data_IF_311457725283
#
_entry.id   IF_311457725283
#
_cell.length_a   1.000
_cell.length_b   1.000
_cell.length_c   1.000
_cell.angle_alpha   90.00
_cell.angle_beta   90.00
_cell.angle_gamma   90.00
#
_symmetry.space_group_name_H-M   'P 1'
#
loop_
_entity.id
_entity.type
_entity.pdbx_description
1 polymer ?
#
# COMPACT_ATOMS: atom_id res chain seq x y z
N UNK A 1 -8.98 -4.74 -15.58
CA UNK A 1 -8.25 -6.17 -15.06
C UNK A 1 -9.69 -6.52 -13.76
N UNK A 2 -10.33 -7.10 -14.07
CA UNK A 2 -11.29 -8.47 -13.42
C UNK A 2 -10.74 -8.13 -11.95
N UNK A 3 -11.87 -8.06 -11.23
CA UNK A 3 -12.07 -8.28 -9.71
C UNK A 3 -11.77 -9.59 -9.51
N UNK A 4 -10.64 -10.24 -8.47
CA UNK A 4 -10.83 -11.68 -7.76
C UNK A 4 -11.63 -11.97 -7.07
N UNK A 5 -12.20 -13.21 -6.44
CA UNK A 5 -12.78 -13.38 -5.59
C UNK A 5 -11.80 -13.80 -4.41
N UNK A 6 -12.69 -13.63 -3.27
CA UNK A 6 -11.52 -13.55 -1.68
C UNK A 6 -10.70 -14.81 -1.69
N UNK A 7 -11.01 -15.99 -2.71
CA UNK A 7 -10.12 -17.34 -2.72
C UNK A 7 -9.23 -16.82 -3.54
N UNK A 8 -9.48 -16.14 -4.85
CA UNK A 8 -8.58 -15.92 -6.23
C UNK A 8 -7.74 -15.27 -5.38
N UNK A 9 -7.80 -14.39 -4.61
CA UNK A 9 -6.83 -13.33 -3.96
C UNK A 9 -5.84 -13.96 -3.19
N UNK A 10 -6.30 -14.69 -2.61
CA UNK A 10 -5.36 -15.18 -1.41
C UNK A 10 -4.57 -16.67 -1.66
N UNK A 11 -4.88 -17.23 -3.35
CA UNK A 11 -4.14 -18.26 -3.56
C UNK A 11 -3.02 -17.74 -4.67
N UNK A 12 -3.54 -16.27 -5.66
CA UNK A 12 -2.57 -15.45 -5.80
C UNK A 12 -1.48 -14.39 -5.33
N UNK A 13 -1.87 -13.99 -4.02
CA UNK A 13 -0.87 -13.10 -3.48
C UNK A 13 0.42 -13.52 -2.88
N UNK A 14 1.10 -12.70 -2.96
CA UNK A 14 2.41 -13.04 -2.84
C UNK A 14 3.40 -12.04 -2.13
N UNK A 15 4.69 -12.18 -1.45
CA UNK A 15 5.01 -11.02 -0.84
C UNK A 15 5.54 -10.46 -1.90
N UNK A 16 5.70 -9.43 -2.14
CA UNK A 16 6.62 -8.43 -2.94
C UNK A 16 7.74 -7.86 -2.65
N UNK A 17 8.62 -7.88 -2.60
CA UNK A 17 10.17 -7.26 -1.68
C UNK A 17 10.54 -6.31 -2.95
N UNK A 18 10.33 -6.27 -3.95
CA UNK A 18 10.96 -5.33 -4.53
C UNK A 18 10.29 -5.00 -5.89
N UNK A 19 9.73 -4.05 -6.49
CA UNK A 19 9.49 -3.25 -6.79
C UNK A 19 9.45 -2.60 -8.63
N UNK A 20 8.74 -3.12 -9.45
CA UNK A 20 9.19 -2.51 -11.06
C UNK A 20 9.15 -1.28 -11.15
N UNK A 21 10.16 -0.48 -11.03
CA UNK A 21 9.97 1.39 -11.62
C UNK A 21 9.79 1.68 -12.69
N UNK A 22 9.54 0.34 -13.86
CA UNK A 22 9.20 0.75 -14.59
C UNK A 22 7.43 0.65 -15.32
N UNK A 23 6.65 0.20 -14.13
CA UNK A 23 5.19 0.38 -14.20
C UNK A 23 4.78 1.64 -12.97
N UNK A 24 4.25 2.46 -13.78
CA UNK A 24 3.53 3.49 -12.89
C UNK A 24 2.57 3.21 -11.79
N UNK A 25 2.19 3.03 -11.03
CA UNK A 25 1.04 2.65 -9.75
C UNK A 25 0.32 3.99 -9.95
N UNK A 26 -1.23 3.44 -10.06
CA UNK A 26 -2.04 4.46 -10.38
C UNK A 26 -2.65 4.92 -8.79
N UNK A 27 -2.59 6.19 -8.18
CA UNK A 27 -2.91 6.58 -7.39
C UNK A 27 -4.29 6.75 -6.73
N UNK A 28 -5.15 6.39 -8.01
CA UNK A 28 -6.65 6.42 -7.34
C UNK A 28 -7.06 4.94 -7.49
N UNK A 29 -6.21 3.92 -7.51
CA UNK A 29 -6.57 2.76 -7.45
C UNK A 29 -5.82 2.81 -5.61
N UNK A 30 -4.48 3.08 -5.18
CA UNK A 30 -4.28 3.67 -4.02
C UNK A 30 -5.31 3.68 -3.00
N UNK A 31 -5.95 5.10 -3.30
CA UNK A 31 -7.23 5.60 -2.59
C UNK A 31 -8.50 4.87 -2.57
N UNK A 32 -9.10 4.31 -3.42
CA UNK A 32 -9.64 3.06 -3.64
C UNK A 32 -9.63 1.83 -2.23
N UNK A 33 -8.36 1.42 -2.67
CA UNK A 33 -8.05 0.29 -1.37
C UNK A 33 -7.47 1.41 0.04
N UNK A 34 -7.08 2.64 0.13
CA UNK A 34 -7.50 3.38 1.53
C UNK A 34 -8.92 3.14 1.97
N UNK A 35 -9.79 4.07 1.05
CA UNK A 35 -11.29 3.60 1.16
C UNK A 35 -11.83 2.34 1.81
N UNK A 36 -11.58 1.36 0.97
CA UNK A 36 -11.89 0.16 1.43
C UNK A 36 -11.46 -0.55 2.69
N UNK A 37 -9.74 0.04 3.17
CA UNK A 37 -9.84 -0.64 4.53
C UNK A 37 -10.12 0.10 5.69
N UNK A 38 -10.64 1.37 5.48
CA UNK A 38 -11.07 2.34 6.49
C UNK A 38 -12.16 1.76 6.61
N UNK A 39 -13.04 0.37 5.79
CA UNK A 39 -14.30 -0.14 6.23
C UNK A 39 -14.38 -1.43 6.97
N UNK A 40 -13.16 -1.61 7.47
CA UNK A 40 -12.45 -2.61 8.35
C UNK A 40 -13.03 -2.52 9.66
N UNK A 41 -13.78 -3.72 10.17
CA UNK A 41 -14.15 -3.57 11.59
C UNK A 41 -13.56 -2.69 12.57
N UNK A 42 -13.65 -2.04 13.58
CA UNK A 42 -12.90 -2.05 14.79
C UNK A 42 -13.87 -1.45 15.96
N UNK A 43 -13.33 -1.78 17.23
CA UNK A 43 -13.55 -1.89 18.76
C UNK A 43 -14.63 -0.96 18.52
N UNK A 44 -15.56 -0.97 19.17
CA UNK A 44 -16.88 -0.02 19.18
C UNK A 44 -17.12 0.66 18.09
N UNK A 45 -16.57 0.54 16.82
CA UNK A 45 -16.43 1.05 15.46
C UNK A 45 -16.19 2.73 15.56
N UNK A 46 -14.92 2.34 16.24
CA UNK A 46 -14.36 4.21 17.01
C UNK A 46 -13.59 4.10 15.68
N UNK A 47 -13.07 3.49 15.21
CA UNK A 47 -12.17 3.53 13.37
C UNK A 47 -10.97 4.86 14.22
N UNK A 48 -10.27 3.85 14.54
CA UNK A 48 -8.86 4.70 15.24
C UNK A 48 -7.84 4.93 14.63
N UNK A 49 -7.96 4.83 13.36
CA UNK A 49 -6.95 4.90 12.23
C UNK A 49 -7.08 5.92 11.75
N UNK A 50 -5.28 6.42 11.10
CA UNK A 50 -5.30 7.33 10.38
C UNK A 50 -4.78 6.99 9.39
N UNK A 51 -4.69 6.99 7.95
CA UNK A 51 -3.75 7.32 6.59
C UNK A 51 -3.11 8.02 6.12
N UNK A 52 -2.02 7.96 5.67
CA UNK A 52 -0.77 9.09 5.53
C UNK A 52 -0.59 8.58 3.92
N UNK A 53 -0.95 9.30 2.92
CA UNK A 53 -0.58 8.74 2.02
C UNK A 53 0.17 9.45 0.88
N UNK A 54 1.73 8.82 1.14
CA UNK A 54 3.35 9.56 1.09
C UNK A 54 2.98 9.09 -0.52
N UNK A 55 3.38 10.43 -1.73
CA UNK A 55 3.78 9.71 -2.96
C UNK A 55 5.19 11.03 -3.39
N UNK A 56 5.42 12.25 -2.65
CA UNK A 56 6.45 13.07 -2.61
C UNK A 56 8.02 11.84 -2.79
N UNK A 57 8.84 11.99 -3.79
CA UNK A 57 10.41 11.53 -3.83
C UNK A 57 10.59 11.53 -2.35
N UNK A 58 11.27 12.71 -1.90
CA UNK A 58 11.84 13.05 -0.81
C UNK A 58 11.42 12.65 0.33
N UNK A 59 9.78 12.61 0.63
CA UNK A 59 9.45 12.04 1.94
C UNK A 59 9.47 10.20 1.75
N UNK A 60 9.43 9.84 0.46
CA UNK A 60 9.48 8.43 0.35
C UNK A 60 10.76 7.78 1.02
N UNK A 61 11.81 8.56 0.63
CA UNK A 61 13.43 8.33 0.82
C UNK A 61 14.05 8.15 2.02
N UNK A 62 12.92 9.55 2.87
CA UNK A 62 13.16 9.76 4.19
C UNK A 62 12.35 8.18 5.02
N UNK A 63 11.07 7.98 4.62
CA UNK A 63 10.90 6.78 5.25
C UNK A 63 11.34 5.43 5.01
N UNK A 64 12.20 5.46 3.43
CA UNK A 64 12.63 4.15 3.45
C UNK A 64 13.98 3.94 4.26
N UNK A 65 14.56 5.00 4.45
CA UNK A 65 15.71 5.13 5.21
C UNK A 65 14.86 4.21 6.85
N UNK A 66 14.16 5.07 7.21
CA UNK A 66 14.06 4.79 8.47
C UNK A 66 13.30 3.30 8.68
N UNK A 67 12.93 2.67 7.47
CA UNK A 67 12.67 1.41 7.38
C UNK A 67 13.85 0.65 7.02
N UNK A 68 14.75 1.19 7.67
CA UNK A 68 16.28 0.44 7.48
C UNK A 68 17.00 0.07 6.01
N UNK A 69 16.66 0.63 5.14
CA UNK A 69 16.54 0.43 3.29
C UNK A 69 16.10 -0.71 2.97
N UNK A 70 15.15 -1.39 3.67
CA UNK A 70 14.64 -2.34 2.94
C UNK A 70 14.27 -2.18 1.59
N UNK A 71 14.11 -3.85 0.79
CA UNK A 71 14.38 -3.53 -0.80
C UNK A 71 12.52 -2.65 -1.24
N UNK A 72 11.32 -3.65 -0.49
CA UNK A 72 10.34 -3.46 -0.50
C UNK A 72 10.29 -1.47 -0.40
N UNK A 73 10.29 -1.31 0.75
CA UNK A 73 10.44 0.34 0.84
C UNK A 73 11.02 1.16 0.17
N UNK A 74 12.51 0.55 -0.38
CA UNK A 74 12.97 1.20 -1.50
C UNK A 74 12.53 1.59 -2.56
N UNK A 75 12.22 0.56 -3.20
CA UNK A 75 11.16 0.33 -4.19
C UNK A 75 9.89 0.50 -4.74
N UNK A 76 9.19 0.79 -3.70
CA UNK A 76 8.25 1.37 -3.58
C UNK A 76 8.01 3.24 -4.15
N UNK A 77 6.84 2.90 -5.12
CA UNK A 77 6.24 4.65 -5.85
C UNK A 77 5.63 4.99 -4.87
N UNK A 78 4.92 4.50 -3.81
CA UNK A 78 3.78 5.47 -2.99
C UNK A 78 3.98 4.42 -1.76
N UNK A 79 3.65 4.73 -0.56
CA UNK A 79 4.13 4.12 0.62
C UNK A 79 2.52 4.60 0.93
N UNK A 80 1.77 4.17 2.18
CA UNK A 80 0.89 4.55 3.10
C UNK A 80 1.31 4.03 4.75
#
# INVERSE_FOLDING_TARGET
MREKTVSEAIQFRRSVRVYDPKKPINSEMVKRCIKQASLAPSSSNLQLWEFYHVKSKDMLKKISEVCYNQPAAKTAQELV
#
